data_IF_731662821037
#
_entry.id   IF_731662821037
#
_cell.length_a   1.000
_cell.length_b   1.000
_cell.length_c   1.000
_cell.angle_alpha   90.00
_cell.angle_beta   90.00
_cell.angle_gamma   90.00
#
_symmetry.space_group_name_H-M   'P 1'
#
loop_
_entity.id
_entity.type
_entity.pdbx_description
1 polymer ?
#
# COMPACT_ATOMS: atom_id res chain seq x y z
N UNK A 1 -16.04 8.42 -3.90
CA UNK A 1 -15.43 8.77 -4.34
C UNK A 1 -14.15 8.88 -5.13
N UNK A 2 -13.90 8.95 -6.17
CA UNK A 2 -13.49 7.93 -6.90
C UNK A 2 -11.83 8.41 -7.59
N UNK A 3 -11.25 7.75 -6.88
CA UNK A 3 -9.64 7.95 -6.95
C UNK A 3 -9.64 7.71 -8.87
N UNK A 4 -9.49 8.89 -9.82
CA UNK A 4 -9.77 8.31 -11.45
C UNK A 4 -8.08 7.68 -11.54
N UNK A 5 -8.43 6.97 -12.31
CA UNK A 5 -7.12 6.08 -13.19
C UNK A 5 -6.16 6.99 -13.70
N UNK A 6 -6.65 8.17 -14.37
CA UNK A 6 -5.23 9.24 -14.78
C UNK A 6 -4.09 9.66 -13.39
N UNK A 7 -5.05 9.31 -11.77
CA UNK A 7 -4.21 9.61 -10.95
C UNK A 7 -3.27 8.39 -10.57
N UNK A 8 -4.22 7.22 -10.86
CA UNK A 8 -3.65 6.02 -10.37
C UNK A 8 -2.24 5.58 -11.31
N UNK A 9 -2.41 6.24 -12.67
CA UNK A 9 -0.93 6.01 -13.62
C UNK A 9 -0.11 6.91 -12.88
N UNK A 10 -0.17 7.93 -12.96
CA UNK A 10 0.87 8.87 -11.67
C UNK A 10 1.89 8.20 -10.65
N UNK A 11 1.10 6.94 -10.23
CA UNK A 11 1.79 6.38 -9.11
C UNK A 11 3.17 5.54 -10.06
N UNK A 12 2.57 5.16 -10.75
CA UNK A 12 3.40 3.88 -11.99
C UNK A 12 4.97 4.58 -12.44
N UNK A 13 4.60 5.97 -13.14
CA UNK A 13 5.54 6.57 -13.63
C UNK A 13 6.26 7.39 -12.31
N UNK A 14 5.95 7.54 -11.61
CA UNK A 14 6.93 8.14 -10.37
C UNK A 14 7.76 7.46 -9.28
N UNK A 15 6.99 6.24 -9.17
CA UNK A 15 7.86 5.19 -8.87
C UNK A 15 8.44 4.12 -9.34
N UNK A 16 8.54 4.19 -11.25
CA UNK A 16 9.15 3.43 -12.05
C UNK A 16 8.81 1.96 -11.82
N UNK A 17 8.02 1.84 -11.81
CA UNK A 17 7.25 0.14 -11.68
C UNK A 17 6.31 0.23 -12.76
N UNK A 18 6.92 -0.49 -14.08
CA UNK A 18 5.70 -0.62 -15.17
C UNK A 18 4.57 -1.07 -15.03
N UNK A 19 4.77 -2.33 -14.28
CA UNK A 19 3.62 -3.45 -13.85
C UNK A 19 2.63 -3.02 -12.70
N UNK A 20 3.09 -2.18 -11.94
CA UNK A 20 2.21 -1.28 -11.12
C UNK A 20 0.41 -1.42 -10.94
N UNK A 21 0.13 -2.79 -10.51
CA UNK A 21 -1.75 -2.35 -10.73
C UNK A 21 -2.08 -1.88 -9.81
N UNK A 22 -3.11 -1.14 -9.72
CA UNK A 22 -3.80 -0.04 -8.62
C UNK A 22 -5.19 -0.72 -8.84
N UNK A 23 -5.89 -0.95 -7.77
CA UNK A 23 -6.99 -0.71 -7.83
C UNK A 23 -8.37 -0.12 -6.58
N UNK A 24 -9.14 0.62 -6.77
CA UNK A 24 -9.89 0.98 -5.67
C UNK A 24 -11.46 0.30 -5.44
N UNK A 25 -11.92 0.06 -4.02
CA UNK A 25 -13.33 -0.46 -4.24
C UNK A 25 -13.73 0.23 -3.13
N UNK A 26 -15.26 1.00 -4.04
CA UNK A 26 -15.82 1.83 -2.68
C UNK A 26 -16.73 0.65 -2.06
N UNK A 27 -16.70 1.24 -0.21
CA UNK A 27 -17.25 0.51 0.95
C UNK A 27 -18.80 0.48 0.67
N UNK A 28 -19.91 -0.33 -0.06
CA UNK A 28 -20.98 0.04 0.23
C UNK A 28 -21.65 -1.01 0.71
N UNK A 29 -21.22 -1.83 1.98
CA UNK A 29 -21.52 -3.08 2.88
C UNK A 29 -21.76 -2.46 4.17
N UNK A 30 -22.23 -3.45 4.84
CA UNK A 30 -22.77 -2.84 6.21
C UNK A 30 -22.08 -2.82 7.49
N UNK A 31 -20.83 -3.79 7.39
CA UNK A 31 -19.83 -3.94 8.33
C UNK A 31 -18.50 -3.82 7.75
N UNK A 32 -17.51 -3.83 8.46
CA UNK A 32 -15.83 -3.85 7.64
C UNK A 32 -15.81 -5.49 7.45
N UNK A 33 -16.21 -6.24 8.33
CA UNK A 33 -15.70 -8.25 8.07
C UNK A 33 -16.24 -7.98 6.64
N UNK A 34 -17.90 -7.77 5.94
CA UNK A 34 -18.33 -8.06 4.91
C UNK A 34 -17.29 -6.86 3.71
N UNK A 35 -16.91 -5.66 3.93
CA UNK A 35 -16.13 -5.18 3.23
C UNK A 35 -14.83 -5.74 2.78
N UNK A 36 -14.37 -6.32 3.67
CA UNK A 36 -12.81 -6.91 3.78
C UNK A 36 -13.01 -7.98 2.94
N UNK A 37 -14.04 -9.14 3.07
CA UNK A 37 -14.53 -9.94 2.37
C UNK A 37 -14.88 -9.73 0.60
N UNK A 38 -15.59 -8.40 0.78
CA UNK A 38 -15.68 -8.08 -0.66
C UNK A 38 -14.19 -7.37 -1.80
N UNK A 39 -13.87 -6.75 -1.00
CA UNK A 39 -12.59 -6.23 -1.60
C UNK A 39 -11.89 -7.26 -1.85
N UNK A 40 -11.63 -8.57 -0.97
CA UNK A 40 -10.60 -9.37 -1.31
C UNK A 40 -11.30 -10.15 -2.52
N UNK A 41 -12.69 -10.58 -2.69
CA UNK A 41 -13.21 -11.14 -3.66
C UNK A 41 -12.45 -10.29 -5.13
N UNK A 42 -12.65 -8.96 -5.06
CA UNK A 42 -12.96 -8.14 -6.07
C UNK A 42 -11.18 -8.48 -6.91
N UNK A 43 -10.22 -8.59 -6.22
CA UNK A 43 -8.89 -8.70 -6.43
C UNK A 43 -8.88 -10.07 -6.64
N UNK A 44 -9.58 -11.11 -6.47
CA UNK A 44 -9.98 -12.34 -6.56
C UNK A 44 -10.13 -12.38 -8.42
N UNK A 45 -11.29 -11.98 -8.90
CA UNK A 45 -11.87 -11.54 -9.99
C UNK A 45 -10.63 -11.11 -11.16
N UNK A 46 -10.11 -9.99 -10.54
CA UNK A 46 -9.21 -8.79 -11.37
C UNK A 46 -8.21 -10.01 -11.63
N UNK A 47 -7.64 -10.89 -10.88
CA UNK A 47 -6.48 -11.78 -11.01
C UNK A 47 -6.84 -13.09 -11.71
N UNK A 48 -8.04 -13.60 -11.51
CA UNK A 48 -8.51 -14.52 -12.37
C UNK A 48 -8.42 -14.09 -13.73
N UNK A 49 -9.23 -13.17 -14.12
CA UNK A 49 -9.66 -12.28 -15.63
C UNK A 49 -7.95 -12.14 -15.85
N UNK A 50 -7.44 -11.69 -15.36
CA UNK A 50 -5.86 -10.89 -15.95
C UNK A 50 -5.16 -12.41 -16.45
N UNK A 51 -5.15 -13.49 -15.43
CA UNK A 51 -4.65 -15.10 -16.04
C UNK A 51 -5.20 -15.55 -17.29
N UNK A 52 -6.87 -15.42 -17.27
CA UNK A 52 -7.57 -15.57 -18.50
C UNK A 52 -6.67 -15.18 -19.64
N UNK A 53 -6.42 -14.02 -19.62
CA UNK A 53 -6.12 -13.21 -20.47
C UNK A 53 -4.37 -13.17 -21.00
N UNK A 54 -4.24 -13.98 -20.55
CA UNK A 54 -2.60 -14.17 -20.27
C UNK A 54 -1.38 -12.89 -19.90
N UNK A 55 -2.00 -12.12 -18.95
CA UNK A 55 -1.24 -10.86 -18.33
C UNK A 55 -0.21 -11.74 -17.47
N UNK A 56 -0.28 -12.87 -17.20
CA UNK A 56 1.04 -13.14 -16.18
C UNK A 56 2.33 -13.76 -16.66
N UNK A 57 3.49 -13.00 -17.29
CA UNK A 57 4.04 -13.78 -18.33
C UNK A 57 4.98 -14.64 -17.38
N UNK A 58 5.27 -15.75 -18.14
CA UNK A 58 6.25 -16.71 -17.21
C UNK A 58 6.05 -17.55 -15.88
N UNK A 59 4.66 -17.79 -15.57
CA UNK A 59 4.40 -18.52 -14.19
C UNK A 59 4.56 -19.49 -14.51
N UNK A 60 5.74 -20.36 -14.31
CA UNK A 60 6.08 -22.17 -14.59
C UNK A 60 4.86 -23.16 -13.87
N UNK A 61 4.07 -22.70 -12.94
CA UNK A 61 3.44 -23.66 -11.93
C UNK A 61 2.20 -22.71 -11.87
N UNK A 62 1.19 -23.27 -12.29
CA UNK A 62 -0.11 -22.93 -12.81
C UNK A 62 -0.64 -23.39 -11.35
N UNK A 63 -0.55 -24.30 -10.88
CA UNK A 63 -1.01 -25.15 -9.72
C UNK A 63 -0.89 -24.35 -8.60
N UNK A 64 0.71 -23.86 -7.89
CA UNK A 64 0.92 -22.97 -7.31
C UNK A 64 -0.08 -21.17 -7.21
N UNK A 65 -0.32 -20.95 -8.15
CA UNK A 65 -0.77 -19.66 -8.76
C UNK A 65 -2.50 -19.71 -8.36
N UNK A 66 -3.08 -20.77 -8.27
CA UNK A 66 -4.73 -21.49 -8.15
C UNK A 66 -4.32 -21.45 -6.18
N UNK A 67 -3.71 -22.16 -5.97
CA UNK A 67 -3.28 -22.31 -4.18
C UNK A 67 -3.32 -20.46 -3.59
N UNK A 68 -2.86 -19.43 -3.99
CA UNK A 68 -2.32 -18.58 -3.53
C UNK A 68 -3.62 -17.54 -3.87
N UNK A 69 -4.40 -17.48 -4.71
CA UNK A 69 -5.53 -17.21 -4.88
C UNK A 69 -6.64 -17.97 -3.76
N UNK A 70 -6.65 -19.09 -3.62
CA UNK A 70 -7.61 -19.54 -2.36
C UNK A 70 -7.26 -18.90 -0.96
N UNK A 71 -6.24 -18.55 -1.04
CA UNK A 71 -5.52 -17.69 0.39
C UNK A 71 -5.63 -16.16 0.04
N UNK A 72 -6.29 -15.51 -0.71
CA UNK A 72 -6.33 -13.98 -0.10
C UNK A 72 -7.90 -14.37 0.02
N UNK A 73 -8.89 -14.92 -0.04
CA UNK A 73 -10.45 -15.02 0.20
C UNK A 73 -10.02 -15.57 1.72
N UNK A 74 -8.89 -16.05 2.21
CA UNK A 74 -9.22 -15.89 3.82
C UNK A 74 -8.59 -14.85 4.74
N UNK A 75 -9.86 -14.21 5.32
CA UNK A 75 -9.09 -13.00 6.22
C UNK A 75 -8.30 -13.16 7.36
N UNK A 76 -8.37 -14.69 7.74
CA UNK A 76 -6.99 -14.39 8.91
C UNK A 76 -5.93 -14.86 8.68
N UNK A 77 -5.65 -14.77 7.26
CA UNK A 77 -3.92 -15.15 5.89
C UNK A 77 -3.88 -13.68 5.78
N UNK A 78 -2.67 -13.28 5.72
CA UNK A 78 -1.60 -12.30 5.01
C UNK A 78 -1.90 -12.85 3.68
N UNK A 79 -2.27 -12.61 2.41
CA UNK A 79 -2.10 -12.61 1.34
C UNK A 79 -0.62 -12.90 0.78
N UNK A 80 0.09 -13.76 0.85
CA UNK A 80 0.94 -14.38 -0.20
C UNK A 80 1.56 -15.08 -1.60
N UNK A 81 1.04 -13.99 -2.37
CA UNK A 81 1.48 -14.49 -3.79
C UNK A 81 2.55 -14.60 -3.69
N UNK A 82 3.17 -15.90 -4.76
CA UNK A 82 4.87 -16.23 -4.64
C UNK A 82 4.80 -15.52 -6.08
N UNK A 83 3.83 -14.89 -7.10
CA UNK A 83 4.18 -14.44 -8.39
C UNK A 83 4.60 -13.07 -8.67
N UNK A 84 4.26 -12.57 -7.31
CA UNK A 84 4.50 -10.81 -7.37
C UNK A 84 4.45 -10.20 -5.61
N UNK A 85 4.37 -9.20 -5.64
CA UNK A 85 4.48 -8.26 -4.64
C UNK A 85 2.56 -7.76 -4.97
N UNK A 86 1.87 -7.82 -3.41
CA UNK A 86 0.78 -7.23 -3.15
C UNK A 86 0.40 -7.16 -1.67
N UNK A 87 -0.20 -6.05 -1.86
CA UNK A 87 -0.63 -4.88 -0.70
C UNK A 87 -1.73 -4.71 -0.75
N UNK A 88 -2.76 -4.50 0.34
CA UNK A 88 -4.50 -4.34 0.80
C UNK A 88 -4.24 -3.45 1.98
N UNK A 89 -5.46 -2.89 1.64
CA UNK A 89 -5.55 -1.61 2.77
C UNK A 89 -7.10 -1.44 2.73
N UNK A 90 -7.75 -0.95 3.51
CA UNK A 90 -9.00 -0.13 3.86
C UNK A 90 -9.41 0.50 4.76
N UNK A 91 -10.18 1.88 4.55
CA UNK A 91 -10.81 2.25 5.45
C UNK A 91 -12.45 2.03 5.59
N UNK A 92 -13.29 2.64 5.99
CA UNK A 92 -14.32 2.81 6.11
C UNK A 92 -15.47 2.84 5.13
N UNK A 93 -14.44 3.82 3.97
CA UNK A 93 -15.81 4.39 2.63
C UNK A 93 -14.34 3.28 1.44
N UNK A 94 -13.24 3.41 1.66
CA UNK A 94 -12.17 2.91 0.34
C UNK A 94 -11.46 1.56 1.03
N UNK A 95 -11.31 0.78 -0.51
CA UNK A 95 -10.46 -0.19 -0.02
C UNK A 95 -9.84 -0.16 -1.33
N UNK A 96 -8.07 -0.26 -1.47
CA UNK A 96 -7.14 -0.05 -2.22
C UNK A 96 -6.33 -1.69 -2.25
N UNK A 97 -6.25 -1.90 -3.18
CA UNK A 97 -4.86 -2.70 -3.49
C UNK A 97 -3.58 -2.80 -4.61
N UNK A 98 -2.22 -2.89 -4.67
CA UNK A 98 -1.81 -2.51 -5.26
C UNK A 98 -1.04 -3.94 -5.78
N UNK A 99 -0.55 -4.31 -6.29
CA UNK A 99 0.33 -5.64 -6.78
C UNK A 99 1.45 -4.85 -8.14
N UNK A 100 2.54 -6.02 -7.69
CA UNK A 100 3.53 -6.05 -9.21
C UNK A 100 4.04 -7.01 -9.45
N UNK A 101 4.32 -7.70 -10.99
CA UNK A 101 5.02 -9.12 -11.02
C UNK A 101 6.49 -8.87 -10.46
N UNK A 102 7.35 -7.55 -11.08
CA UNK A 102 8.61 -7.27 -10.91
C UNK A 102 8.69 -7.08 -9.31
N UNK A 103 8.27 -6.41 -8.71
CA UNK A 103 8.47 -6.07 -7.15
C UNK A 103 7.65 -6.78 -6.28
N UNK A 104 8.81 -7.32 -5.26
CA UNK A 104 8.08 -8.20 -4.07
C UNK A 104 7.15 -6.98 -2.72
N UNK A 105 8.09 -6.00 -3.00
CA UNK A 105 8.17 -5.45 -1.65
C UNK A 105 7.24 -4.02 -1.76
N UNK A 106 6.64 -4.32 -1.73
CA UNK A 106 4.92 -3.19 -2.10
C UNK A 106 4.63 -2.93 -0.93
N UNK A 107 3.98 -1.88 -0.70
CA UNK A 107 3.13 -1.21 0.72
C UNK A 107 2.24 -0.53 0.18
N UNK A 108 1.08 -0.69 0.25
CA UNK A 108 -0.17 0.56 0.35
C UNK A 108 -0.76 0.96 1.21
N UNK A 109 -1.43 1.97 1.61
CA UNK A 109 -2.20 2.25 2.72
C UNK A 109 -3.43 3.50 2.32
N UNK A 110 -4.60 3.35 2.99
CA UNK A 110 -5.35 4.31 2.22
C UNK A 110 -6.39 4.95 3.96
N UNK A 111 -6.27 6.13 4.29
CA UNK A 111 -7.08 6.39 5.46
C UNK A 111 -8.03 7.31 5.15
N UNK A 112 -8.85 7.64 6.60
CA UNK A 112 -9.93 8.65 6.12
C UNK A 112 -9.10 9.28 7.22
N UNK A 113 -8.99 11.21 6.57
CA UNK A 113 -7.85 11.96 7.54
C UNK A 113 -8.51 12.61 8.72
N UNK A 114 -9.88 12.81 8.83
CA UNK A 114 -10.68 13.20 10.58
C UNK A 114 -10.60 12.04 10.99
N UNK A 115 -10.16 10.67 11.22
CA UNK A 115 -9.76 9.63 12.08
C UNK A 115 -8.38 9.93 12.42
N UNK A 116 -7.46 10.19 11.88
CA UNK A 116 -5.91 10.76 12.06
C UNK A 116 -5.73 11.70 13.32
N UNK A 117 -5.87 11.25 14.73
CA UNK A 117 -5.44 12.00 15.69
C UNK A 117 -3.71 12.88 15.96
N UNK A 118 -3.86 13.99 16.20
CA UNK A 118 -2.24 14.46 16.17
C UNK A 118 -1.23 13.79 17.24
N UNK A 119 -2.70 13.28 18.34
CA UNK A 119 -2.04 12.46 19.16
C UNK A 119 -1.53 10.80 19.18
N UNK A 120 -1.95 10.41 18.22
CA UNK A 120 -1.75 9.12 17.44
C UNK A 120 -0.59 8.88 16.72
N UNK A 121 -0.07 10.26 15.73
CA UNK A 121 0.96 10.70 15.53
C UNK A 121 2.08 10.43 15.90
N UNK A 122 2.22 11.67 17.23
CA UNK A 122 2.75 11.81 17.86
C UNK A 122 4.13 10.82 18.84
N UNK A 123 2.71 9.43 18.83
CA UNK A 123 3.80 8.48 19.35
C UNK A 123 4.51 7.87 18.41
N UNK A 124 4.76 7.88 17.17
CA UNK A 124 5.22 7.41 16.19
C UNK A 124 6.22 7.91 15.30
N UNK A 125 5.91 9.22 15.48
CA UNK A 125 7.00 10.40 15.26
C UNK A 125 7.51 11.16 15.76
N UNK A 126 8.71 11.52 15.63
CA UNK A 126 9.34 12.36 16.40
C UNK A 126 9.00 13.39 15.59
N UNK A 127 9.56 14.93 16.62
CA UNK A 127 9.04 16.15 16.35
C UNK A 127 9.43 16.78 14.87
N UNK A 128 10.98 16.27 14.43
CA UNK A 128 11.75 16.28 13.31
C UNK A 128 11.32 15.75 11.93
N UNK A 129 10.43 14.63 11.99
CA UNK A 129 9.25 13.79 11.05
C UNK A 129 8.04 15.17 10.99
N UNK A 130 7.51 15.37 11.76
CA UNK A 130 6.46 16.05 12.10
C UNK A 130 6.71 17.35 11.52
N UNK A 131 7.57 18.39 11.55
CA UNK A 131 7.87 19.46 11.22
C UNK A 131 8.52 19.15 9.63
N UNK A 132 8.51 17.97 9.03
CA UNK A 132 9.21 18.17 7.89
C UNK A 132 8.00 17.04 6.77
N UNK A 133 7.05 17.12 7.45
CA UNK A 133 5.61 16.70 6.73
C UNK A 133 4.89 17.78 6.29
N UNK A 134 4.65 17.58 4.89
CA UNK A 134 3.75 18.92 4.44
C UNK A 134 2.67 19.01 5.25
N UNK A 135 1.86 18.04 5.85
CA UNK A 135 0.94 17.64 6.85
C UNK A 135 0.96 16.53 7.55
N UNK A 136 0.76 16.92 8.74
CA UNK A 136 1.54 15.61 10.04
C UNK A 136 0.77 14.73 9.72
N UNK A 137 -0.85 14.44 9.17
CA UNK A 137 -1.44 13.47 9.17
C UNK A 137 -0.71 12.06 7.86
N UNK A 138 -0.26 12.99 6.52
CA UNK A 138 0.49 12.14 5.94
C UNK A 138 1.53 11.20 6.49
N UNK A 139 1.88 11.05 7.60
CA UNK A 139 3.39 10.34 8.41
C UNK A 139 2.02 9.51 7.91
N UNK A 140 1.22 9.27 8.89
CA UNK A 140 0.30 8.32 9.16
C UNK A 140 0.56 7.39 8.56
N UNK A 141 -0.39 7.82 6.73
CA UNK A 141 -0.35 7.02 5.93
C UNK A 141 0.74 6.31 4.82
N UNK A 142 1.92 7.34 5.00
CA UNK A 142 3.26 7.03 4.71
C UNK A 142 3.80 6.21 5.70
N UNK A 143 3.63 6.12 6.95
CA UNK A 143 4.33 4.78 7.66
C UNK A 143 3.83 3.78 7.62
N UNK A 144 2.00 3.27 7.90
CA UNK A 144 1.55 2.10 7.57
C UNK A 144 1.73 1.96 6.20
N UNK A 145 2.18 2.24 5.35
CA UNK A 145 2.06 2.02 3.69
C UNK A 145 3.75 1.53 3.67
N UNK A 146 4.61 1.92 4.55
CA UNK A 146 6.33 1.64 4.16
C UNK A 146 6.58 0.67 5.14
N UNK A 147 5.34 0.65 6.46
CA UNK A 147 5.53 -1.21 7.29
C UNK A 147 5.39 -1.97 6.33
N UNK A 148 4.27 -2.15 6.02
CA UNK A 148 3.35 -3.33 4.85
C UNK A 148 4.99 -3.76 3.69
N UNK A 149 5.57 -2.70 2.86
CA UNK A 149 6.09 -2.40 2.14
C UNK A 149 7.71 -3.47 2.67
N UNK A 150 7.82 -3.74 3.82
CA UNK A 150 9.13 -4.46 4.95
C UNK A 150 8.22 -5.74 4.84
N UNK A 151 7.44 -6.09 4.43
CA UNK A 151 6.59 -7.52 4.98
C UNK A 151 7.63 -8.65 3.78
N UNK A 152 8.19 -9.45 5.00
CA UNK A 152 9.92 -10.57 4.39
C UNK A 152 10.92 -9.78 4.09
N UNK A 153 11.21 -8.31 4.39
CA UNK A 153 12.12 -7.82 3.96
C UNK A 153 12.66 -7.19 6.04
N UNK A 154 12.48 -8.17 6.70
CA UNK A 154 12.75 -7.55 7.99
C UNK A 154 12.08 -6.45 8.83
N UNK A 155 10.82 -6.78 8.27
CA UNK A 155 9.47 -5.75 8.99
C UNK A 155 9.83 -5.14 10.49
N UNK A 156 9.78 -3.95 10.36
CA UNK A 156 9.64 -3.04 11.90
C UNK A 156 8.90 -3.58 12.65
N UNK A 157 9.35 -4.03 14.23
CA UNK A 157 8.03 -4.32 15.45
C UNK A 157 6.69 -3.45 15.20
N UNK A 158 7.26 -2.09 15.23
CA UNK A 158 6.75 -0.62 15.56
C UNK A 158 6.42 0.24 14.28
N UNK A 159 5.95 1.24 13.91
CA UNK A 159 5.63 2.49 12.99
C UNK A 159 6.94 3.14 13.68
N UNK A 160 7.60 3.36 14.90
CA UNK A 160 7.90 4.34 15.35
C UNK A 160 9.75 3.91 14.70
N UNK A 161 9.43 2.64 14.26
CA UNK A 161 11.21 2.00 13.96
C UNK A 161 11.80 2.65 12.38
N UNK A 162 10.29 3.50 11.82
CA UNK A 162 10.28 3.33 10.30
C UNK A 162 10.54 5.15 10.40
N UNK A 163 11.13 5.74 9.84
CA UNK A 163 12.06 7.27 9.53
C UNK A 163 11.27 7.40 8.43
N UNK A 164 10.45 8.53 8.44
CA UNK A 164 9.88 9.15 6.75
C UNK A 164 10.49 10.44 6.86
N UNK A 165 10.84 11.21 5.43
CA UNK A 165 11.69 11.96 5.35
C UNK A 165 11.92 12.28 3.68
N UNK A 166 12.91 13.13 3.42
CA UNK A 166 13.18 14.02 1.83
C UNK A 166 11.54 14.12 1.12
N UNK A 167 10.55 14.63 2.27
CA UNK A 167 9.39 15.42 1.32
C UNK A 167 9.24 16.20 0.08
N UNK A 168 8.88 15.70 -1.23
CA UNK A 168 8.93 16.66 -2.07
C UNK A 168 7.47 17.08 -2.94
N UNK A 169 7.30 18.07 -2.83
CA UNK A 169 5.01 18.29 -3.76
C UNK A 169 6.09 17.38 -5.60
N UNK A 170 5.10 16.46 -6.06
CA UNK A 170 5.12 15.97 -7.08
C UNK A 170 4.06 16.84 -8.53
N UNK A 171 2.88 17.38 -7.85
CA UNK A 171 1.63 17.44 -8.47
C UNK A 171 0.60 18.55 -7.19
N UNK A 172 -0.61 18.66 -7.72
CA UNK A 172 -1.18 19.69 -6.93
C UNK A 172 -1.29 18.72 -5.60
N UNK A 173 -1.85 17.41 -5.38
CA UNK A 173 -2.00 16.80 -4.56
C UNK A 173 -1.16 15.69 -4.38
N UNK A 174 0.37 15.57 -5.00
CA UNK A 174 1.24 14.34 -5.44
C UNK A 174 2.52 14.80 -4.51
N UNK A 175 2.77 13.95 -3.70
CA UNK A 175 3.88 13.89 -2.53
C UNK A 175 4.77 12.95 -2.77
N UNK A 176 6.06 12.56 -3.02
CA UNK A 176 6.81 12.01 -3.03
C UNK A 176 7.60 12.25 -1.53
N UNK A 177 7.91 11.08 -1.09
CA UNK A 177 9.05 10.99 0.36
C UNK A 177 9.80 9.31 0.01
N UNK A 178 10.35 9.68 1.20
CA UNK A 178 11.45 8.28 1.56
C UNK A 178 11.16 7.77 2.92
N UNK A 179 11.50 6.44 3.37
CA UNK A 179 11.32 6.12 4.33
C UNK A 179 12.79 5.36 4.51
N UNK A 180 13.25 4.79 5.57
CA UNK A 180 14.28 4.10 6.03
C UNK A 180 13.53 3.53 7.57
N UNK A 181 14.78 2.26 7.40
CA UNK A 181 14.63 1.20 9.05
C UNK A 181 15.75 0.45 8.68
N UNK A 182 15.87 -0.13 10.17
CA UNK A 182 17.06 -0.56 10.31
C UNK A 182 16.58 -2.45 10.23
N UNK A 183 17.46 -3.35 9.22
CA UNK A 183 16.92 -5.03 9.64
C UNK A 183 17.75 -5.07 10.88
N UNK A 184 17.16 -6.53 10.99
CA UNK A 184 17.83 -7.41 12.13
C UNK A 184 19.39 -7.13 12.52
N UNK A 185 19.90 -6.78 11.41
CA UNK A 185 21.43 -6.40 11.51
C UNK A 185 21.62 -5.38 11.92
N UNK A 186 21.32 -4.49 11.65
CA UNK A 186 21.28 -3.17 12.02
C UNK A 186 21.49 -2.08 10.55
N UNK A 187 21.43 -2.77 9.18
CA UNK A 187 21.73 -2.34 7.98
C UNK A 187 20.70 -1.26 7.80
N UNK A 188 20.81 -0.31 7.25
CA UNK A 188 19.64 0.94 7.00
C UNK A 188 18.81 0.01 5.56
N UNK A 189 17.66 0.12 5.29
CA UNK A 189 17.54 -0.49 4.15
C UNK A 189 16.33 1.22 4.11
N UNK A 190 16.72 1.49 2.72
CA UNK A 190 15.60 2.57 2.48
C UNK A 190 14.66 2.40 1.33
N UNK A 191 13.52 2.53 1.70
CA UNK A 191 12.08 2.93 0.10
C UNK A 191 12.19 3.91 -0.07
N UNK A 192 11.37 4.02 -1.10
CA UNK A 192 10.24 5.31 -1.25
C UNK A 192 8.68 5.25 -1.59
N UNK A 193 8.15 6.29 -1.60
CA UNK A 193 6.57 6.61 -1.51
C UNK A 193 6.06 7.55 -1.92
N UNK A 194 5.04 7.42 -2.65
CA UNK A 194 3.76 8.54 -3.36
C UNK A 194 2.62 8.72 -2.47
N UNK A 195 2.31 9.75 -1.76
CA UNK A 195 0.75 9.79 -1.13
C UNK A 195 0.32 10.98 -2.10
N UNK A 196 -0.90 10.06 -2.10
CA UNK A 196 -1.80 11.51 -2.77
C UNK A 196 -3.09 11.92 -1.63
N UNK A 197 -3.53 13.06 -2.06
CA UNK A 197 -4.44 13.96 -0.69
C UNK A 197 -5.73 13.97 -1.87
N UNK A 198 -6.77 13.25 -1.26
CA UNK A 198 -7.94 13.27 -1.54
C UNK A 198 -8.64 13.75 -0.37
N UNK A 199 -9.00 14.80 0.04
CA UNK A 199 -9.77 14.90 1.30
C UNK A 199 -11.36 14.00 0.55
N UNK A 200 -11.81 13.55 1.20
CA UNK A 200 -11.17 13.83 3.25
C UNK A 200 -10.07 12.13 3.23
N UNK A 201 -9.85 11.81 1.97
CA UNK A 201 -9.05 10.52 1.94
C UNK A 201 -7.65 10.90 1.98
N UNK A 202 -6.56 10.02 2.16
CA UNK A 202 -5.06 10.01 1.87
C UNK A 202 -4.63 8.62 1.61
N UNK A 203 -3.68 8.20 0.29
CA UNK A 203 -3.32 7.08 0.08
C UNK A 203 -2.27 7.06 -0.18
N UNK A 204 -1.70 6.39 0.01
CA UNK A 204 0.04 5.93 0.18
C UNK A 204 0.15 4.47 -0.36
N UNK A 205 1.20 4.49 -1.52
CA UNK A 205 1.64 3.60 -2.36
C UNK A 205 3.43 3.33 -2.02
N UNK A 206 3.94 2.09 -1.31
CA UNK A 206 5.22 2.18 -1.05
C UNK A 206 6.33 1.17 -2.09
N UNK A 207 7.41 1.01 -2.26
CA UNK A 207 8.04 0.42 -2.37
C UNK A 207 9.72 0.64 -1.77
N UNK A 208 10.64 -0.56 -1.42
CA UNK A 208 11.79 -1.14 -1.17
C UNK A 208 12.39 -1.29 -2.79
#
# INVERSE_FOLDING_TARGET
MIIENSHLEIFRDYLEIPDLHVMTVENKLQTMKEFRQYLRQEIYEYFETAMENGAFPNLEHESQIEYDFKELLDLNKIPHPQWGGLSISHCPTLGVFVSSYQYQNLGVDVEQINRIEKNLIARVCSEEEMDLAPETHFLWTAKEAAFKSFYRLDQPKTLSEIKVFDWSKKSENIYHFRFESFNQKGETIIGEGLLYESSPLDLSITHI
#
